data_IF_057062119270
#
_entry.id   IF_057062119270
#
_cell.length_a   1.000
_cell.length_b   1.000
_cell.length_c   1.000
_cell.angle_alpha   90.00
_cell.angle_beta   90.00
_cell.angle_gamma   90.00
#
_symmetry.space_group_name_H-M   'P 1'
#
loop_
_entity.id
_entity.type
_entity.pdbx_description
1 polymer ?
#
# COMPACT_ATOMS: atom_id res chain seq x y z
N UNK A 1 -15.64 13.80 22.16
CA UNK A 1 -14.19 13.35 21.27
C UNK A 1 -13.96 14.32 19.93
N UNK A 2 -13.37 14.65 20.14
CA UNK A 2 -12.95 15.46 18.74
C UNK A 2 -11.71 15.04 18.08
N UNK A 3 -11.66 15.09 16.93
CA UNK A 3 -10.83 15.08 16.08
C UNK A 3 -9.66 16.16 15.80
N UNK A 4 -8.58 15.66 15.53
CA UNK A 4 -7.59 17.55 15.22
C UNK A 4 -7.17 16.69 13.56
N UNK A 5 -7.00 17.30 13.00
CA UNK A 5 -6.54 17.25 11.52
C UNK A 5 -5.89 15.79 10.85
N UNK A 6 -6.41 15.01 10.39
CA UNK A 6 -5.66 13.78 9.84
C UNK A 6 -4.49 14.00 9.17
N UNK A 7 -3.59 12.99 9.76
CA UNK A 7 -2.40 12.77 9.46
C UNK A 7 -2.48 11.50 8.02
N UNK A 8 -2.18 11.91 6.92
CA UNK A 8 -2.56 10.38 5.93
C UNK A 8 -1.51 10.45 5.55
N UNK A 9 -0.94 8.91 5.33
CA UNK A 9 0.48 8.47 5.32
C UNK A 9 0.04 7.86 3.86
N UNK A 10 1.16 8.35 2.98
CA UNK A 10 0.75 8.30 1.67
C UNK A 10 -0.14 8.55 0.49
N UNK A 11 -1.12 9.85 1.39
CA UNK A 11 -2.47 10.64 0.71
C UNK A 11 -1.94 11.88 1.41
N UNK A 12 -3.18 12.82 0.83
CA UNK A 12 -3.51 13.98 1.53
C UNK A 12 -5.01 14.85 1.07
N UNK A 13 -5.32 15.47 2.23
CA UNK A 13 -6.68 15.19 2.31
C UNK A 13 -7.23 16.80 1.08
N UNK A 14 -8.39 16.48 0.73
CA UNK A 14 -8.71 17.28 -0.18
C UNK A 14 -8.89 18.34 0.40
N UNK A 15 -8.45 19.65 -0.47
CA UNK A 15 -8.42 20.99 -0.01
C UNK A 15 -8.39 21.63 1.65
N UNK A 16 -7.02 20.82 1.86
CA UNK A 16 -6.00 20.50 3.39
C UNK A 16 -6.23 22.08 3.93
N UNK A 17 -5.91 23.33 3.64
CA UNK A 17 -5.90 24.56 3.60
C UNK A 17 -7.11 25.10 3.87
N UNK A 18 -8.12 24.88 3.46
CA UNK A 18 -9.90 25.00 3.79
C UNK A 18 -9.99 24.65 4.66
N UNK A 19 -9.86 23.30 4.88
CA UNK A 19 -10.05 22.74 5.78
C UNK A 19 -9.60 22.64 7.41
N UNK A 20 -8.84 23.01 7.51
CA UNK A 20 -7.70 23.29 8.82
C UNK A 20 -8.01 24.52 9.63
N UNK A 21 -9.03 24.82 9.08
CA UNK A 21 -9.83 25.97 9.60
C UNK A 21 -10.85 25.95 10.34
N UNK A 22 -11.27 24.89 10.17
CA UNK A 22 -12.38 23.57 11.12
C UNK A 22 -12.18 22.94 12.11
N UNK A 23 -10.72 22.11 12.12
CA UNK A 23 -10.31 21.50 13.12
C UNK A 23 -10.16 22.29 14.50
N UNK A 24 -10.37 21.61 15.70
CA UNK A 24 -10.88 20.44 15.40
C UNK A 24 -12.23 20.01 15.41
N UNK A 25 -12.45 19.17 14.73
CA UNK A 25 -13.76 18.20 14.55
C UNK A 25 -13.92 17.32 15.23
N UNK A 26 -15.97 17.29 15.57
CA UNK A 26 -16.95 16.37 15.87
C UNK A 26 -16.93 15.12 15.42
N UNK A 27 -17.37 13.81 16.05
CA UNK A 27 -17.42 12.40 16.14
C UNK A 27 -18.45 12.85 14.59
N UNK A 28 -18.71 11.95 13.50
CA UNK A 28 -19.09 12.05 12.49
C UNK A 28 -19.40 12.91 10.89
N UNK A 29 -18.10 13.71 11.42
CA UNK A 29 -17.59 14.60 10.42
C UNK A 29 -16.85 13.83 9.30
N UNK A 30 -16.85 14.25 8.09
CA UNK A 30 -15.80 13.18 7.16
C UNK A 30 -15.40 14.08 6.34
N UNK A 31 -14.80 13.66 5.59
CA UNK A 31 -13.84 14.40 4.27
C UNK A 31 -13.44 13.95 3.43
N UNK A 32 -12.87 14.06 2.05
CA UNK A 32 -12.58 13.17 1.27
C UNK A 32 -10.54 13.80 1.42
N UNK A 33 -10.11 12.26 1.16
CA UNK A 33 -8.86 12.39 0.92
C UNK A 33 -8.50 11.79 -0.42
N UNK A 34 -7.22 11.93 -1.17
CA UNK A 34 -6.39 10.71 -1.84
C UNK A 34 -5.48 9.93 -1.51
N UNK A 35 -5.00 9.08 -2.42
CA UNK A 35 -3.92 8.36 -2.03
C UNK A 35 -2.56 8.25 -2.72
N UNK A 36 -1.03 8.94 -2.63
CA UNK A 36 -0.37 8.84 -3.66
C UNK A 36 -0.03 8.05 -4.37
N UNK A 37 0.60 7.84 -5.51
CA UNK A 37 1.03 7.05 -6.72
C UNK A 37 1.45 5.96 -5.96
N UNK A 38 0.62 4.77 -6.49
CA UNK A 38 1.08 3.25 -6.22
C UNK A 38 0.59 3.16 -4.84
N UNK A 39 -0.28 3.76 -3.70
CA UNK A 39 -1.32 3.48 -2.83
C UNK A 39 -2.56 3.47 -3.50
N UNK A 40 -3.40 2.84 -2.29
CA UNK A 40 -5.21 2.48 -2.79
C UNK A 40 -5.47 2.71 -1.20
N UNK A 41 -6.86 2.79 -1.49
CA UNK A 41 -7.68 2.88 -0.30
C UNK A 41 -8.28 1.53 0.29
N UNK A 42 -8.80 1.07 0.91
CA UNK A 42 -9.33 -0.32 1.10
C UNK A 42 -9.88 -0.73 -0.10
N UNK A 43 -10.76 0.12 -0.72
CA UNK A 43 -12.21 0.14 -1.44
C UNK A 43 -11.06 -0.24 -3.08
N UNK A 44 -9.85 -0.33 -2.87
CA UNK A 44 -8.67 -0.44 -4.34
C UNK A 44 -8.94 0.98 -4.60
N UNK A 45 -9.12 2.39 -4.21
CA UNK A 45 -9.66 3.29 -5.08
C UNK A 45 -8.48 4.59 -5.06
N UNK A 46 -8.30 5.37 -6.01
CA UNK A 46 -6.77 6.50 -5.52
C UNK A 46 -7.99 7.80 -4.22
N UNK A 47 -8.88 7.38 -3.85
CA UNK A 47 -9.53 8.09 -3.27
C UNK A 47 -10.81 7.84 -2.40
N UNK A 48 -10.59 8.34 -1.44
CA UNK A 48 -12.35 7.56 -0.41
C UNK A 48 -12.94 8.87 0.59
N UNK A 49 -13.28 8.60 1.85
CA UNK A 49 -13.96 9.33 2.81
C UNK A 49 -12.98 8.83 4.22
N UNK A 50 -12.57 9.66 4.91
CA UNK A 50 -11.51 9.89 6.21
C UNK A 50 -13.08 10.23 7.40
N UNK A 51 -13.48 9.41 8.32
CA UNK A 51 -14.60 9.60 8.89
C UNK A 51 -13.45 10.31 10.72
N UNK A 52 -14.28 11.01 10.99
CA UNK A 52 -14.32 11.36 12.81
C UNK A 52 -14.96 10.05 13.08
N UNK A 53 -14.40 9.40 14.28
CA UNK A 53 -15.37 8.40 15.39
C UNK A 53 -15.06 8.35 16.26
N UNK A 54 -15.30 7.84 17.30
CA UNK A 54 -15.17 7.53 18.99
C UNK A 54 -13.46 6.96 18.88
N UNK A 55 -12.83 6.45 17.98
CA UNK A 55 -11.63 5.90 17.92
C UNK A 55 -11.05 6.71 17.62
N UNK A 56 -10.70 8.02 16.94
CA UNK A 56 -10.17 8.24 16.09
C UNK A 56 -10.56 8.39 14.85
N UNK A 57 -9.80 8.40 14.03
CA UNK A 57 -9.78 8.72 12.35
C UNK A 57 -10.04 7.23 11.67
N UNK A 58 -10.93 7.19 10.79
CA UNK A 58 -11.40 5.92 10.62
C UNK A 58 -11.52 5.93 8.88
N UNK A 59 -10.78 5.10 8.06
CA UNK A 59 -9.97 4.23 8.19
C UNK A 59 -9.04 4.50 8.82
N UNK A 60 -8.11 3.50 9.97
CA UNK A 60 -6.84 4.08 10.80
C UNK A 60 -5.43 4.24 9.42
N UNK A 61 -5.58 3.17 8.65
CA UNK A 61 -4.47 3.06 7.70
C UNK A 61 -5.41 3.61 6.67
N UNK A 62 -5.66 4.78 6.04
CA UNK A 62 -6.14 5.15 4.84
C UNK A 62 -5.81 4.74 3.43
N UNK A 63 -4.61 4.91 3.03
CA UNK A 63 -3.95 4.01 1.90
C UNK A 63 -2.74 3.49 2.34
N UNK A 64 -2.53 2.50 0.91
CA UNK A 64 -2.23 1.05 1.49
C UNK A 64 -1.38 0.97 0.05
N UNK A 65 0.15 0.32 0.40
CA UNK A 65 0.71 0.15 -0.88
C UNK A 65 0.18 -0.88 -2.04
N UNK A 66 0.28 -0.16 -3.36
CA UNK A 66 -0.30 -1.67 -4.10
C UNK A 66 1.16 -2.04 -5.20
N UNK A 67 1.21 -3.28 -4.70
CA UNK A 67 2.49 -3.48 -5.94
C UNK A 67 2.03 -4.14 -6.68
N UNK A 68 2.36 -3.97 -8.03
CA UNK A 68 2.26 -4.69 -9.22
C UNK A 68 3.41 -5.73 -9.58
N UNK A 69 3.24 -6.71 -9.59
CA UNK A 69 3.70 -7.68 -10.54
C UNK A 69 3.48 -8.27 -11.93
N UNK A 70 4.86 -7.91 -12.65
CA UNK A 70 4.32 -7.89 -13.76
C UNK A 70 5.67 -8.37 -14.97
N UNK A 71 6.93 -9.02 -14.01
CA UNK A 71 8.19 -9.40 -13.94
C UNK A 71 9.13 -9.88 -12.81
N UNK A 72 9.89 -10.72 -13.03
CA UNK A 72 10.90 -11.45 -12.56
C UNK A 72 11.84 -11.75 -12.97
N UNK A 73 13.20 -11.38 -12.49
CA UNK A 73 14.34 -11.13 -13.38
C UNK A 73 15.26 -12.17 -12.75
N UNK A 74 15.23 -13.20 -13.54
CA UNK A 74 16.10 -14.29 -13.48
C UNK A 74 15.11 -15.38 -13.47
N UNK A 75 13.88 -15.22 -13.58
CA UNK A 75 12.34 -16.47 -13.13
C UNK A 75 11.20 -16.19 -13.98
N UNK A 76 10.01 -17.08 -13.60
CA UNK A 76 9.20 -17.39 -14.80
C UNK A 76 8.60 -15.85 -14.26
N UNK A 77 7.98 -14.82 -15.08
CA UNK A 77 7.33 -13.71 -15.31
C UNK A 77 5.67 -14.30 -15.31
N UNK A 78 4.72 -13.24 -14.65
CA UNK A 78 3.78 -14.07 -14.60
C UNK A 78 3.13 -13.68 -16.24
N UNK A 79 2.03 -14.64 -17.09
CA UNK A 79 1.82 -14.32 -18.06
C UNK A 79 0.86 -12.58 -18.69
N UNK A 80 -0.14 -12.28 -17.11
CA UNK A 80 -0.55 -10.71 -17.37
C UNK A 80 -0.21 -10.27 -15.96
N UNK A 81 -0.23 -8.83 -15.58
CA UNK A 81 0.15 -8.11 -14.54
C UNK A 81 -0.85 -8.29 -13.67
N UNK A 82 -0.23 -8.48 -12.68
CA UNK A 82 -1.39 -8.38 -11.05
C UNK A 82 -0.76 -7.26 -10.17
N UNK A 83 -1.85 -7.23 -9.60
CA UNK A 83 -1.95 -6.08 -8.31
C UNK A 83 -2.21 -6.88 -6.94
N UNK A 84 -1.22 -5.90 -6.21
CA UNK A 84 -1.53 -7.11 -4.89
C UNK A 84 -1.33 -5.76 -3.71
N UNK A 85 -2.33 -5.92 -2.82
CA UNK A 85 -1.94 -5.01 -1.69
C UNK A 85 -1.48 -5.12 -0.56
N UNK A 86 -0.44 -4.06 0.21
CA UNK A 86 0.24 -4.33 1.48
C UNK A 86 -0.31 -5.39 2.55
N UNK A 87 0.76 -6.21 2.41
CA UNK A 87 0.46 -7.51 3.21
C UNK A 87 0.60 -8.37 2.34
N UNK A 88 0.12 -8.74 1.41
CA UNK A 88 -0.13 -9.88 0.45
C UNK A 88 0.97 -10.36 0.31
N UNK A 89 1.25 -11.70 0.06
CA UNK A 89 2.24 -12.63 -1.01
C UNK A 89 1.94 -13.17 -1.52
N UNK A 90 3.32 -13.59 -2.47
CA UNK A 90 3.09 -14.07 -3.61
C UNK A 90 3.83 -15.35 -3.50
N UNK A 91 3.65 -16.19 -4.32
CA UNK A 91 4.94 -17.37 -4.70
C UNK A 91 5.08 -16.92 -6.32
N UNK A 92 6.42 -16.92 -6.18
CA UNK A 92 7.21 -17.47 -7.55
C UNK A 92 7.97 -18.45 -7.85
N UNK A 93 8.23 -18.43 -9.08
CA UNK A 93 9.59 -19.15 -9.43
C UNK A 93 10.62 -18.74 -10.04
N UNK A 94 11.70 -19.17 -9.80
CA UNK A 94 13.05 -18.37 -10.32
C UNK A 94 13.92 -19.52 -11.45
N UNK A 95 14.22 -19.29 -12.10
CA UNK A 95 15.20 -20.39 -13.18
C UNK A 95 15.70 -21.66 -12.45
N UNK A 96 16.00 -22.52 -12.82
CA UNK A 96 17.12 -23.63 -12.44
C UNK A 96 18.59 -22.89 -12.04
N UNK A 97 18.93 -23.25 -11.05
CA UNK A 97 20.09 -22.55 -10.02
C UNK A 97 19.93 -21.22 -9.69
N UNK A 98 19.02 -20.83 -9.43
CA UNK A 98 18.59 -19.18 -8.88
C UNK A 98 17.48 -19.38 -7.82
N UNK A 99 17.72 -18.52 -7.19
CA UNK A 99 16.43 -18.32 -5.94
C UNK A 99 16.56 -17.16 -5.45
N UNK A 100 15.43 -17.08 -4.47
CA UNK A 100 15.17 -15.41 -4.10
C UNK A 100 16.14 -15.20 -2.94
N UNK A 101 16.38 -13.59 -2.91
CA UNK A 101 17.42 -13.68 -1.58
C UNK A 101 16.91 -14.54 -0.28
N UNK A 102 17.54 -15.07 0.83
CA UNK A 102 17.56 -16.26 2.05
C UNK A 102 17.06 -17.31 0.97
N UNK A 103 17.13 -17.94 0.39
CA UNK A 103 16.73 -18.86 -0.52
C UNK A 103 15.06 -18.73 0.15
N UNK A 104 14.18 -18.28 -0.04
CA UNK A 104 13.06 -18.36 -0.22
C UNK A 104 11.89 -18.03 -1.48
N UNK A 105 10.83 -18.62 -1.32
CA UNK A 105 10.19 -18.14 -2.54
C UNK A 105 8.83 -16.97 -2.72
N UNK A 106 9.16 -16.27 -1.55
CA UNK A 106 7.69 -15.45 -1.28
C UNK A 106 8.48 -14.15 -1.87
N UNK A 107 7.55 -13.62 -2.53
CA UNK A 107 7.55 -12.04 -2.46
C UNK A 107 6.04 -10.91 -1.52
N UNK A 108 6.90 -10.38 -0.79
CA UNK A 108 5.97 -9.98 0.09
C UNK A 108 5.67 -8.47 -0.12
N UNK A 109 4.65 -7.86 -0.55
CA UNK A 109 4.16 -6.50 -0.70
C UNK A 109 3.89 -6.08 0.37
N UNK A 110 5.30 -5.22 0.96
CA UNK A 110 5.45 -4.28 2.33
C UNK A 110 4.79 -2.79 1.60
N UNK A 111 4.77 -2.04 2.29
CA UNK A 111 4.65 -0.73 2.28
C UNK A 111 5.72 0.24 1.51
N UNK A 112 6.85 -0.60 1.58
CA UNK A 112 7.87 0.11 0.67
C UNK A 112 7.94 -0.38 -1.19
N UNK A 113 7.05 -1.63 -1.36
CA UNK A 113 6.80 -2.28 -2.39
C UNK A 113 7.25 -3.99 -2.10
N UNK A 114 7.52 -4.28 -3.04
CA UNK A 114 7.93 -5.71 -2.98
C UNK A 114 9.61 -6.05 -2.60
N UNK A 115 9.05 -6.87 -1.32
CA UNK A 115 10.24 -7.41 -0.55
C UNK A 115 10.44 -9.14 -0.08
N UNK A 116 11.20 -9.52 -0.88
CA UNK A 116 12.68 -9.16 -1.46
C UNK A 116 11.98 -8.40 -2.65
N UNK A 117 12.74 -7.42 -3.72
CA UNK A 117 12.88 -7.33 -4.85
C UNK A 117 12.50 -8.48 -5.94
N UNK A 118 11.59 -8.17 -7.13
CA UNK A 118 11.28 -8.93 -7.65
C UNK A 118 12.10 -9.71 -8.53
N UNK A 119 13.76 -10.23 -8.01
CA UNK A 119 14.84 -11.06 -8.59
C UNK A 119 15.59 -12.16 -8.23
N UNK A 120 15.43 -13.29 -8.68
CA UNK A 120 16.14 -14.25 -8.41
C UNK A 120 17.76 -14.10 -8.76
N UNK A 121 18.37 -14.89 -7.80
CA UNK A 121 19.67 -14.40 -7.26
C UNK A 121 20.63 -15.99 -7.55
N UNK A 122 21.57 -16.12 -8.24
CA UNK A 122 22.31 -17.65 -8.88
C UNK A 122 22.29 -17.73 -7.55
N UNK A 123 22.47 -19.42 -6.96
CA UNK A 123 22.68 -19.95 -6.00
C UNK A 123 24.24 -20.04 -6.24
N UNK A 124 25.25 -19.71 -5.49
CA UNK A 124 26.71 -19.58 -5.33
C UNK A 124 26.58 -21.24 -4.58
N UNK A 125 27.69 -21.86 -5.14
CA UNK A 125 27.98 -22.94 -4.56
C UNK A 125 29.19 -22.59 -2.89
#
# INVERSE_FOLDING_TARGET
KQCDIPKIKHGSLYRENVYRLYFPVTVGRWFHYSCDAGFVTDAQQFWDRITCTRDGWSPAVPCRRQCIFNYLENGYSPSRQTKHIQGDSIKVDCYPGFTLQNKQSLLTCTESGWDPPPKCIAVSK
#
